data_IF_260756982146
#
_entry.id   IF_260756982146
#
_cell.length_a   1.000
_cell.length_b   1.000
_cell.length_c   1.000
_cell.angle_alpha   90.00
_cell.angle_beta   90.00
_cell.angle_gamma   90.00
#
_symmetry.space_group_name_H-M   'P 1'
#
loop_
_entity.id
_entity.type
_entity.pdbx_description
1 polymer ?
#
# COMPACT_ATOMS: atom_id res chain seq x y z
N UNK A 1 -1.28 -11.37 2.40
CA UNK A 1 0.09 -10.09 2.30
C UNK A 1 0.41 -9.98 0.41
N UNK A 2 -0.43 -10.77 -0.40
CA UNK A 2 -0.12 -10.43 -1.87
C UNK A 2 -1.23 -9.58 -2.04
N UNK A 3 -2.65 -9.95 -1.38
CA UNK A 3 -3.77 -8.98 -1.79
C UNK A 3 -3.20 -7.70 -1.72
N UNK A 4 -2.47 -7.22 -0.38
CA UNK A 4 -2.35 -5.37 -0.19
C UNK A 4 -1.51 -5.35 -1.41
N UNK A 5 -0.35 -5.98 -1.58
CA UNK A 5 0.39 -5.59 -2.94
C UNK A 5 -0.45 -5.29 -4.06
N UNK A 6 -1.15 -6.11 -4.61
CA UNK A 6 -2.18 -6.17 -5.46
C UNK A 6 -2.79 -4.83 -5.66
N UNK A 7 -3.36 -4.85 -3.81
CA UNK A 7 -4.51 -3.61 -4.33
C UNK A 7 -3.85 -2.19 -4.36
N UNK A 8 -2.93 -2.33 -3.35
CA UNK A 8 -2.13 -1.11 -3.74
C UNK A 8 -1.41 -1.00 -5.27
N UNK A 9 -1.60 -1.62 -6.25
CA UNK A 9 -0.85 -1.79 -7.33
C UNK A 9 -1.97 -0.99 -8.08
N UNK A 10 -3.14 -1.65 -8.12
CA UNK A 10 -4.46 -1.31 -8.37
C UNK A 10 -4.89 0.40 -8.00
N UNK A 11 -4.61 0.67 -7.13
CA UNK A 11 -4.71 1.90 -6.39
C UNK A 11 -3.78 3.01 -7.08
N UNK A 12 -2.96 2.30 -7.25
CA UNK A 12 -1.75 3.02 -8.10
C UNK A 12 -2.11 3.65 -9.16
N UNK A 13 -2.72 2.56 -10.52
CA UNK A 13 -3.17 2.07 -11.10
C UNK A 13 -4.69 3.17 -11.72
N UNK A 14 -4.97 3.53 -10.71
CA UNK A 14 -5.95 4.70 -11.39
C UNK A 14 -5.26 6.28 -11.51
N UNK A 15 -5.76 6.67 -12.52
CA UNK A 15 -5.41 8.05 -12.56
C UNK A 15 -5.99 8.98 -11.68
N UNK A 16 -4.20 9.77 -11.12
CA UNK A 16 -4.72 10.59 -10.44
C UNK A 16 -4.00 10.34 -8.69
N UNK A 17 -3.48 8.84 -8.44
CA UNK A 17 -2.81 8.46 -7.32
C UNK A 17 -1.17 8.20 -7.43
N UNK A 18 -0.27 9.01 -6.62
CA UNK A 18 0.61 8.75 -6.90
C UNK A 18 1.40 7.70 -6.24
N UNK A 19 2.26 7.27 -6.20
CA UNK A 19 3.24 5.69 -5.32
C UNK A 19 3.80 7.19 -3.99
N UNK A 20 3.99 8.42 -4.74
CA UNK A 20 4.90 8.89 -3.66
C UNK A 20 4.13 9.58 -2.64
N UNK A 21 2.59 9.95 -3.03
CA UNK A 21 1.55 10.54 -2.41
C UNK A 21 1.20 9.44 -1.00
N UNK A 22 1.31 8.05 -1.53
CA UNK A 22 0.99 6.90 -0.61
C UNK A 22 1.36 6.70 0.46
N UNK A 23 3.15 6.94 -0.35
CA UNK A 23 4.48 6.62 0.25
C UNK A 23 4.76 7.45 1.31
N UNK A 24 4.34 9.47 1.35
CA UNK A 24 4.25 10.25 2.18
C UNK A 24 3.13 9.80 3.15
N UNK A 25 2.12 9.70 2.88
CA UNK A 25 1.25 8.82 4.19
C UNK A 25 1.25 8.08 4.92
N UNK A 26 2.09 7.06 4.27
CA UNK A 26 2.44 5.65 4.95
C UNK A 26 3.60 6.08 5.62
N UNK A 27 4.42 7.19 5.30
CA UNK A 27 5.96 7.80 6.37
C UNK A 27 6.67 6.63 5.97
N UNK A 28 6.35 6.51 4.66
CA UNK A 28 7.60 5.23 3.96
C UNK A 28 8.36 6.30 2.59
N UNK A 29 9.40 5.75 2.26
CA UNK A 29 9.75 5.82 1.23
C UNK A 29 9.59 5.01 0.22
N UNK A 30 9.15 5.88 -1.32
CA UNK A 30 8.58 5.44 -2.12
C UNK A 30 9.73 3.77 -2.37
N UNK A 31 10.72 3.85 -2.81
CA UNK A 31 11.48 2.68 -2.88
C UNK A 31 11.49 1.85 -1.53
N UNK A 32 11.07 1.51 -0.41
CA UNK A 32 10.39 0.59 0.59
C UNK A 32 9.20 0.60 0.40
N UNK A 33 8.28 1.04 0.09
CA UNK A 33 7.02 0.85 -0.75
C UNK A 33 7.46 -0.26 -1.97
N UNK A 34 7.84 -0.22 -2.63
CA UNK A 34 8.06 -0.80 -3.87
C UNK A 34 9.07 -2.03 -3.14
N UNK A 35 9.91 -2.22 -2.85
CA UNK A 35 10.63 -3.64 -1.66
C UNK A 35 9.16 -4.29 -1.37
N UNK A 36 8.59 -3.84 -0.30
CA UNK A 36 7.15 -4.16 0.42
C UNK A 36 6.15 -4.80 -1.02
N UNK A 37 5.98 -4.05 -1.85
CA UNK A 37 5.04 -4.69 -3.05
C UNK A 37 5.47 -5.76 -3.80
N UNK A 38 6.72 -6.00 -3.74
CA UNK A 38 8.14 -7.23 -4.59
C UNK A 38 8.07 -8.23 -3.68
N UNK A 39 7.29 -7.95 -2.44
CA UNK A 39 7.18 -9.39 -1.80
C UNK A 39 9.16 -9.30 -0.66
N UNK A 40 9.62 -8.20 -0.78
CA UNK A 40 10.71 -8.49 -0.58
C UNK A 40 10.95 -8.28 1.27
N UNK A 41 10.02 -7.34 1.84
CA UNK A 41 9.84 -6.90 3.13
C UNK A 41 8.32 -6.82 3.26
N UNK A 42 7.96 -7.44 4.71
CA UNK A 42 6.79 -7.71 5.27
C UNK A 42 6.42 -6.47 5.38
N UNK A 43 4.73 -6.53 5.61
CA UNK A 43 3.96 -5.48 5.76
C UNK A 43 3.58 -5.19 7.00
N UNK A 44 3.80 -4.11 8.00
CA UNK A 44 3.52 -3.45 9.51
C UNK A 44 2.22 -3.54 9.33
N UNK A 45 1.75 -3.58 10.37
CA UNK A 45 -0.27 -3.61 10.58
C UNK A 45 -0.79 -2.30 10.83
N UNK A 46 0.01 -1.41 10.91
CA UNK A 46 -0.20 -0.03 11.25
C UNK A 46 -0.25 0.36 9.03
N UNK A 47 0.71 -0.02 8.63
CA UNK A 47 1.41 0.69 6.85
C UNK A 47 -0.47 -0.14 6.64
N UNK A 48 -0.48 -1.38 6.86
CA UNK A 48 -2.03 -1.83 6.64
C UNK A 48 -3.89 -1.10 6.93
N UNK A 49 -3.31 -0.59 7.94
CA UNK A 49 -4.63 0.27 8.46
C UNK A 49 -4.46 1.52 7.60
N UNK A 50 -3.03 2.18 7.61
CA UNK A 50 -2.84 3.11 6.80
C UNK A 50 -3.46 2.82 5.03
N UNK A 51 -3.16 2.21 4.81
CA UNK A 51 -3.62 1.48 3.49
C UNK A 51 -5.08 1.70 2.90
N UNK A 52 -5.47 -0.03 4.02
CA UNK A 52 -7.10 0.62 4.32
C UNK A 52 -8.20 1.65 4.50
N UNK A 53 -7.34 2.96 5.58
CA UNK A 53 -7.93 4.31 5.11
C UNK A 53 -7.92 5.04 3.76
N UNK A 54 -6.77 4.87 2.97
CA UNK A 54 -6.09 5.60 1.77
C UNK A 54 -6.85 4.96 0.57
N UNK A 55 -7.14 3.56 0.57
CA UNK A 55 -7.71 2.81 -0.45
C UNK A 55 -8.97 2.58 -0.09
N UNK A 56 -9.70 3.11 1.42
CA UNK A 56 -11.08 2.98 1.76
C UNK A 56 -11.92 1.78 1.48
N UNK A 57 -10.96 0.60 1.16
CA UNK A 57 -10.80 -0.80 1.53
C UNK A 57 -11.03 -1.60 3.04
N UNK A 58 -11.80 -2.50 3.59
CA UNK A 58 -12.06 -3.29 4.96
C UNK A 58 -10.75 -3.64 4.86
N UNK A 59 -10.02 -4.02 5.96
CA UNK A 59 -8.92 -4.75 6.08
C UNK A 59 -9.23 -6.03 5.90
N UNK A 60 -10.53 -6.81 6.07
CA UNK A 60 -11.16 -8.03 5.24
C UNK A 60 -10.76 -8.20 4.37
N UNK A 61 -11.06 -7.20 3.08
CA UNK A 61 -10.20 -7.25 1.70
C UNK A 61 -8.51 -7.27 1.57
N UNK A 62 -8.06 -7.08 2.56
CA UNK A 62 -6.61 -6.93 2.90
C UNK A 62 -5.38 -8.02 3.39
N UNK A 63 -6.72 -9.02 4.27
CA UNK A 63 -5.95 -10.53 4.83
C UNK A 63 -5.40 -11.42 3.94
#
# INVERSE_FOLDING_TARGET
MEMIAEQVRLWLSKDGNSMDALAGKLNLSSADLQKKLSGKSEWYWSQVLTISEVLGCRLEDLR
#
